data_IF_286698823132
#
_entry.id   IF_286698823132
#
_cell.length_a   1.000
_cell.length_b   1.000
_cell.length_c   1.000
_cell.angle_alpha   90.00
_cell.angle_beta   90.00
_cell.angle_gamma   90.00
#
_symmetry.space_group_name_H-M   'P 1'
#
loop_
_entity.id
_entity.type
_entity.pdbx_description
1 polymer ?
#
# COMPACT_ATOMS: atom_id res chain seq x y z
N UNK A 1 15.09 -3.07 -15.11
CA UNK A 1 13.98 -3.08 -16.44
C UNK A 1 12.51 -3.04 -15.95
N UNK A 2 11.91 -3.88 -14.96
CA UNK A 2 10.64 -3.52 -14.21
C UNK A 2 10.53 -2.00 -13.44
N UNK A 3 11.40 -1.53 -13.09
CA UNK A 3 11.32 -0.56 -11.75
C UNK A 3 11.32 0.45 -12.98
N UNK A 4 12.14 0.70 -13.93
CA UNK A 4 12.63 1.60 -15.04
C UNK A 4 10.99 1.68 -15.68
N UNK A 5 10.16 0.66 -15.94
CA UNK A 5 9.05 0.77 -16.47
C UNK A 5 7.78 1.66 -15.33
N UNK A 6 7.95 1.49 -14.44
CA UNK A 6 7.34 1.99 -13.40
C UNK A 6 7.63 3.43 -12.98
N UNK A 7 8.80 3.74 -13.26
CA UNK A 7 9.45 5.15 -12.95
C UNK A 7 9.05 5.95 -14.41
N UNK A 8 8.94 5.30 -15.65
CA UNK A 8 8.26 6.05 -16.85
C UNK A 8 6.88 5.95 -16.56
N UNK A 9 6.15 4.99 -16.10
CA UNK A 9 4.29 5.53 -15.92
C UNK A 9 4.08 6.55 -14.56
N UNK A 10 4.92 6.96 -13.43
CA UNK A 10 4.93 7.61 -12.63
C UNK A 10 5.63 8.69 -13.23
N UNK A 11 6.68 9.17 -14.31
CA UNK A 11 6.39 10.00 -15.19
C UNK A 11 5.87 10.71 -16.12
N UNK A 12 4.75 9.37 -16.38
CA UNK A 12 3.51 10.34 -17.15
C UNK A 12 2.68 10.82 -16.37
N UNK A 13 2.11 10.74 -15.32
CA UNK A 13 1.52 11.05 -14.53
C UNK A 13 1.36 12.94 -14.57
N UNK A 14 2.74 12.96 -14.92
CA UNK A 14 2.95 14.57 -15.26
C UNK A 14 2.30 14.97 -16.39
N UNK A 15 1.97 13.89 -17.51
CA UNK A 15 1.24 14.18 -18.72
C UNK A 15 -0.24 14.62 -18.16
N UNK A 16 -0.63 13.99 -16.98
CA UNK A 16 -2.25 14.09 -16.89
C UNK A 16 -2.26 15.26 -16.33
N UNK A 17 -1.41 16.23 -15.38
CA UNK A 17 -1.45 17.97 -15.08
C UNK A 17 -2.24 18.52 -15.99
N UNK A 18 -1.49 17.96 -17.45
CA UNK A 18 -2.16 19.11 -18.31
C UNK A 18 -3.54 18.97 -18.77
N UNK A 19 -4.24 17.73 -18.13
CA UNK A 19 -5.53 17.69 -18.48
C UNK A 19 -6.46 18.91 -17.33
N UNK A 20 -7.35 19.53 -18.48
CA UNK A 20 -8.13 20.67 -17.35
C UNK A 20 -9.02 19.56 -16.00
N UNK A 21 -9.72 18.79 -16.65
CA UNK A 21 -10.36 17.89 -15.67
C UNK A 21 -9.80 17.29 -14.22
N UNK A 22 -8.35 16.84 -14.99
CA UNK A 22 -7.85 15.44 -14.00
C UNK A 22 -6.45 16.22 -12.89
N UNK A 23 -6.34 17.14 -13.51
CA UNK A 23 -4.78 17.63 -12.88
C UNK A 23 -5.10 18.41 -11.35
N UNK A 24 -6.26 18.95 -10.84
CA UNK A 24 -6.55 19.77 -9.88
C UNK A 24 -6.51 18.53 -8.98
N UNK A 25 -7.17 17.37 -9.28
CA UNK A 25 -7.50 16.07 -8.72
C UNK A 25 -5.97 15.76 -7.98
N UNK A 26 -5.15 15.31 -8.93
CA UNK A 26 -3.90 14.83 -9.41
C UNK A 26 -2.59 15.70 -8.04
N UNK A 27 -2.94 16.61 -8.15
CA UNK A 27 -2.50 18.00 -7.40
C UNK A 27 -2.72 17.98 -5.88
N UNK A 28 -4.05 17.39 -5.57
CA UNK A 28 -5.45 17.46 -3.94
C UNK A 28 -4.49 16.10 -3.83
N UNK A 29 -4.28 14.88 -4.90
CA UNK A 29 -3.71 14.10 -4.49
C UNK A 29 -2.51 14.15 -3.22
N UNK A 30 -1.19 15.32 -4.26
CA UNK A 30 0.02 15.37 -3.80
C UNK A 30 0.11 15.56 -2.51
N UNK A 31 -0.84 16.93 -1.98
CA UNK A 31 -0.91 17.25 -0.73
C UNK A 31 -1.60 16.25 0.58
N UNK A 32 -2.06 15.66 0.01
CA UNK A 32 -2.82 14.78 0.70
C UNK A 32 -2.07 13.31 1.67
N UNK A 33 -0.79 13.32 1.18
CA UNK A 33 0.38 11.99 0.98
C UNK A 33 1.07 12.81 2.64
N UNK A 34 1.15 14.03 2.92
CA UNK A 34 1.39 13.97 4.16
C UNK A 34 1.00 13.55 5.08
N UNK A 35 -0.78 13.73 5.18
CA UNK A 35 -1.45 13.58 6.22
C UNK A 35 -1.74 12.28 5.84
N UNK A 36 -1.77 11.56 5.45
CA UNK A 36 -1.95 10.05 4.79
C UNK A 36 -0.72 8.86 5.53
N UNK A 37 0.35 10.06 5.87
CA UNK A 37 1.77 9.11 6.23
C UNK A 37 1.65 9.05 7.60
N UNK A 38 1.02 10.06 8.57
CA UNK A 38 0.74 9.39 9.69
C UNK A 38 -0.55 8.15 9.86
N UNK A 39 -1.17 8.50 8.97
CA UNK A 39 -2.40 7.13 9.10
C UNK A 39 -2.09 5.83 8.95
N UNK A 40 -1.04 5.63 7.91
CA UNK A 40 -0.11 4.44 7.60
C UNK A 40 0.62 4.09 8.35
N UNK A 41 1.28 4.75 9.57
CA UNK A 41 1.79 4.46 10.60
C UNK A 41 0.92 3.81 11.92
N UNK A 42 -0.50 4.37 11.53
CA UNK A 42 -1.29 3.89 12.84
C UNK A 42 -1.38 2.26 12.42
N UNK A 43 -1.99 1.93 11.12
CA UNK A 43 -2.34 1.16 10.54
C UNK A 43 -0.92 0.08 10.87
N UNK A 44 0.29 0.73 10.35
CA UNK A 44 1.40 -0.12 10.95
C UNK A 44 2.36 -0.99 12.41
N UNK A 45 1.02 0.15 13.32
CA UNK A 45 1.41 0.01 14.71
C UNK A 45 0.65 -1.46 15.11
N UNK A 46 -0.92 -1.27 14.60
CA UNK A 46 -2.08 -2.53 14.91
C UNK A 46 -1.35 -3.50 14.08
N UNK A 47 -0.94 -3.31 12.75
CA UNK A 47 -0.45 -4.68 12.05
C UNK A 47 0.69 -5.47 13.07
N UNK A 48 1.62 -4.76 13.53
CA UNK A 48 2.82 -5.27 14.40
C UNK A 48 1.96 -5.62 15.65
N UNK A 49 1.13 -5.00 15.97
CA UNK A 49 0.91 -5.47 17.32
C UNK A 49 -0.02 -7.04 17.37
N UNK A 50 -0.73 -7.54 16.06
CA UNK A 50 -1.79 -8.90 15.61
C UNK A 50 -0.24 -9.18 15.62
N UNK A 51 0.59 -9.13 14.60
CA UNK A 51 1.62 -9.95 14.02
C UNK A 51 2.49 -10.38 15.11
N UNK A 52 2.78 -9.91 15.94
CA UNK A 52 3.66 -10.06 17.01
C UNK A 52 2.81 -11.25 18.07
N UNK A 53 1.23 -10.57 18.06
CA UNK A 53 0.77 -11.68 19.30
C UNK A 53 0.44 -13.09 18.95
N UNK A 54 0.28 -13.08 17.49
CA UNK A 54 -0.43 -14.42 16.81
C UNK A 54 0.81 -15.41 16.21
N UNK A 55 2.56 -15.06 16.09
CA UNK A 55 3.29 -15.73 16.21
C UNK A 55 4.13 -16.35 17.51
N UNK A 56 3.18 -15.38 18.59
CA UNK A 56 3.60 -15.72 19.94
C UNK A 56 2.77 -17.05 20.53
N UNK A 57 1.22 -16.53 20.08
CA UNK A 57 0.64 -18.11 20.14
C UNK A 57 0.86 -19.42 19.33
N UNK A 58 1.21 -19.23 18.39
CA UNK A 58 1.71 -20.07 17.36
C UNK A 58 2.90 -20.81 17.76
N UNK A 59 3.88 -20.11 18.46
CA UNK A 59 5.11 -21.05 18.90
C UNK A 59 5.18 -21.89 20.22
N UNK A 60 3.64 -22.20 20.61
CA UNK A 60 3.81 -23.19 21.58
C UNK A 60 3.38 -24.65 20.61
N UNK A 61 4.83 -25.09 21.24
CA UNK A 61 5.25 -26.40 20.69
C UNK A 61 4.08 -27.81 20.72
N UNK A 62 3.72 -27.87 19.48
CA UNK A 62 3.03 -28.94 19.25
C UNK A 62 3.54 -30.08 19.14
N UNK A 63 3.66 -30.99 20.67
CA UNK A 63 4.13 -32.20 20.63
C UNK A 63 3.22 -33.13 19.94
N UNK A 64 3.43 -33.59 18.36
CA UNK A 64 3.15 -35.03 17.91
C UNK A 64 2.70 -36.02 18.08
N UNK A 65 2.17 -36.69 19.18
CA UNK A 65 2.89 -37.90 19.41
C UNK A 65 2.19 -38.70 18.45
N UNK A 66 1.88 -39.00 16.95
CA UNK A 66 0.99 -39.63 16.09
C UNK A 66 2.25 -39.52 14.50
N UNK A 67 3.08 -40.93 14.75
CA UNK A 67 3.86 -40.78 13.75
C UNK A 67 3.40 -40.96 12.16
N UNK A 68 2.34 -40.16 11.74
CA UNK A 68 1.47 -40.87 10.00
C UNK A 68 1.10 -39.33 10.26
N UNK A 69 1.58 -38.62 8.79
CA UNK A 69 1.05 -37.44 7.71
C UNK A 69 1.80 -36.39 7.82
N UNK A 70 2.99 -36.34 8.06
CA UNK A 70 4.71 -35.93 8.03
C UNK A 70 5.23 -35.37 6.31
N UNK A 71 3.47 -35.54 5.88
CA UNK A 71 4.06 -34.61 4.66
C UNK A 71 3.62 -33.08 3.95
N UNK A 72 3.37 -32.53 5.16
CA UNK A 72 3.43 -30.82 5.05
C UNK A 72 3.47 -30.22 6.42
N UNK A 73 5.04 -30.79 6.44
CA UNK A 73 5.55 -29.57 7.57
C UNK A 73 5.18 -28.19 6.87
N UNK A 74 4.30 -27.97 8.12
CA UNK A 74 4.26 -26.15 7.91
C UNK A 74 5.36 -25.85 8.98
N UNK A 75 6.21 -25.43 8.33
CA UNK A 75 7.13 -24.61 8.74
C UNK A 75 6.92 -23.80 10.08
N UNK A 76 6.67 -24.22 11.25
CA UNK A 76 5.67 -22.84 12.24
C UNK A 76 7.04 -22.69 13.21
N UNK A 77 8.65 -22.86 12.85
CA UNK A 77 9.69 -22.52 13.54
C UNK A 77 9.75 -21.32 13.49
N UNK A 78 10.08 -20.57 14.21
CA UNK A 78 9.61 -18.78 14.38
C UNK A 78 11.53 -18.44 14.25
N UNK A 79 11.57 -18.44 12.93
CA UNK A 79 13.42 -17.67 12.57
C UNK A 79 13.62 -16.30 13.20
N UNK A 80 13.98 -16.14 14.26
CA UNK A 80 14.61 -14.39 14.50
C UNK A 80 14.45 -13.64 13.71
N UNK A 81 15.50 -14.38 12.03
CA UNK A 81 15.84 -13.67 11.18
C UNK A 81 14.69 -13.19 9.84
N UNK A 82 13.67 -13.68 10.12
CA UNK A 82 12.46 -13.24 9.32
C UNK A 82 11.41 -13.24 10.37
N UNK A 83 11.19 -12.99 11.22
CA UNK A 83 10.73 -12.21 11.84
C UNK A 83 9.64 -11.16 11.27
N UNK A 84 10.00 -10.44 10.76
CA UNK A 84 10.21 -9.17 9.84
C UNK A 84 8.23 -9.73 8.68
N UNK A 85 9.61 -10.74 8.02
CA UNK A 85 8.53 -11.25 6.98
C UNK A 85 7.32 -11.92 7.58
N UNK A 86 7.84 -13.04 8.45
CA UNK A 86 6.63 -13.69 8.85
C UNK A 86 5.40 -13.38 9.71
N UNK A 87 5.97 -12.06 10.47
CA UNK A 87 4.92 -11.12 10.83
C UNK A 87 4.42 -10.21 9.84
N UNK A 88 4.69 -9.51 9.14
CA UNK A 88 3.82 -8.42 8.72
C UNK A 88 3.33 -9.50 7.10
N UNK A 89 4.13 -10.21 6.50
CA UNK A 89 3.42 -10.65 5.49
C UNK A 89 2.19 -10.73 5.04
N UNK A 90 1.73 -12.00 6.41
CA UNK A 90 -0.10 -12.74 6.16
C UNK A 90 -1.12 -11.28 6.51
N UNK A 91 0.10 -10.47 7.55
CA UNK A 91 -1.34 -9.43 8.07
C UNK A 91 -1.71 -8.69 6.76
N UNK A 92 -0.76 -8.14 6.15
CA UNK A 92 -0.94 -7.30 5.17
C UNK A 92 -2.05 -8.09 3.91
N UNK A 93 -1.66 -9.55 3.99
CA UNK A 93 -2.88 -10.13 3.02
C UNK A 93 -4.44 -10.08 2.85
N UNK A 94 -5.05 -9.75 4.42
CA UNK A 94 -5.94 -9.71 5.80
C UNK A 94 -6.50 -8.44 5.03
N UNK A 95 -6.14 -7.10 5.01
CA UNK A 95 -6.32 -6.13 4.47
C UNK A 95 -6.72 -6.20 2.81
N UNK A 96 -6.57 -7.29 2.01
CA UNK A 96 -7.36 -7.66 1.11
C UNK A 96 -8.15 -8.73 1.46
N UNK A 97 -8.22 -9.20 2.16
CA UNK A 97 -9.30 -10.24 2.55
C UNK A 97 -9.41 -11.45 2.10
N UNK A 98 -7.88 -11.59 2.22
CA UNK A 98 -6.70 -13.17 1.54
C UNK A 98 -6.40 -13.62 3.42
N UNK A 99 -7.09 -14.40 3.91
CA UNK A 99 -6.92 -15.08 5.33
C UNK A 99 -7.11 -16.36 5.24
N UNK A 100 -6.85 -16.98 4.43
CA UNK A 100 -7.74 -18.52 4.48
C UNK A 100 -6.55 -19.38 4.90
N UNK A 101 -5.42 -18.62 4.67
CA UNK A 101 -4.27 -19.86 4.92
C UNK A 101 -4.40 -19.52 6.70
N UNK A 102 -4.45 -18.22 7.25
CA UNK A 102 -3.89 -18.20 8.48
C UNK A 102 -5.07 -18.80 9.47
N UNK A 103 -6.40 -18.70 8.99
CA UNK A 103 -7.89 -20.14 8.81
C UNK A 103 -7.82 -21.22 9.19
N UNK A 104 -6.88 -21.80 8.18
CA UNK A 104 -6.47 -23.38 8.22
C UNK A 104 -5.43 -23.90 9.75
N UNK A 105 -4.47 -22.30 9.69
CA UNK A 105 -3.55 -22.87 10.44
C UNK A 105 -3.79 -22.60 11.80
N UNK A 106 -5.09 -21.73 12.38
CA UNK A 106 -5.90 -21.52 13.43
C UNK A 106 -6.63 -22.89 13.44
N UNK A 107 -7.23 -23.90 13.13
CA UNK A 107 -8.05 -24.84 12.81
C UNK A 107 -7.09 -26.20 13.26
N UNK A 108 -5.48 -25.96 13.24
CA UNK A 108 -4.43 -27.27 13.44
C UNK A 108 -4.32 -27.05 14.79
N UNK A 109 -4.65 -26.42 15.95
CA UNK A 109 -4.08 -26.11 17.19
C UNK A 109 -4.86 -27.82 17.51
N UNK A 110 -3.96 -28.10 18.58
CA UNK A 110 -4.06 -29.49 19.58
C UNK A 110 -5.57 -29.14 20.92
N UNK A 111 -5.24 -28.02 20.84
CA UNK A 111 -5.86 -27.19 22.11
C UNK A 111 -7.07 -26.38 21.61
N UNK A 112 -8.06 -26.77 21.82
CA UNK A 112 -9.52 -25.88 21.74
C UNK A 112 -9.35 -24.57 21.85
N UNK A 113 -9.20 -24.45 23.51
CA UNK A 113 -9.01 -23.20 23.84
C UNK A 113 -8.14 -21.93 23.10
N UNK A 114 -6.87 -22.33 22.58
CA UNK A 114 -5.79 -21.35 22.07
C UNK A 114 -6.47 -21.50 20.71
N UNK A 115 -6.97 -22.21 20.12
CA UNK A 115 -7.79 -22.09 18.72
C UNK A 115 -8.80 -20.62 18.37
N UNK A 116 -9.49 -20.97 19.59
CA UNK A 116 -10.83 -20.44 20.05
C UNK A 116 -10.36 -18.60 20.32
N UNK A 117 -9.01 -18.26 20.98
CA UNK A 117 -8.59 -17.64 21.24
C UNK A 117 -8.36 -16.34 19.93
N UNK A 118 -7.05 -17.64 19.46
CA UNK A 118 -6.57 -16.96 18.20
C UNK A 118 -7.43 -16.67 17.27
N UNK A 119 -8.60 -17.02 16.98
CA UNK A 119 -9.61 -16.83 16.63
C UNK A 119 -10.78 -15.44 16.76
N UNK A 120 -10.70 -15.28 17.91
CA UNK A 120 -11.45 -13.89 18.44
C UNK A 120 -10.27 -12.90 18.00
N UNK A 121 -8.40 -13.41 18.20
CA UNK A 121 -8.13 -12.43 17.56
C UNK A 121 -7.81 -11.60 16.89
N UNK A 122 -7.92 -12.84 15.52
CA UNK A 122 -7.88 -12.06 14.18
C UNK A 122 -9.33 -11.76 13.96
N UNK A 123 -10.47 -11.76 14.39
CA UNK A 123 -11.93 -11.60 14.36
C UNK A 123 -11.48 -10.10 14.65
N UNK A 124 -11.18 -9.40 16.61
CA UNK A 124 -11.03 -8.43 16.70
C UNK A 124 -10.29 -7.33 15.52
N UNK A 125 -8.79 -8.18 14.79
CA UNK A 125 -8.17 -7.42 14.17
C UNK A 125 -8.61 -6.96 12.80
N UNK A 126 -9.33 -8.02 12.07
CA UNK A 126 -9.83 -7.48 10.65
C UNK A 126 -11.07 -6.68 10.99
N UNK A 127 -11.99 -6.62 12.21
CA UNK A 127 -12.85 -5.33 12.26
C UNK A 127 -12.11 -4.16 12.83
N UNK A 128 -10.93 -4.01 13.48
CA UNK A 128 -9.75 -2.91 13.57
C UNK A 128 -9.66 -2.28 12.35
N UNK A 129 -8.96 -3.26 11.21
CA UNK A 129 -8.45 -2.80 10.11
C UNK A 129 -9.47 -2.54 9.27
N UNK A 130 -10.11 -3.35 8.80
CA UNK A 130 -10.75 -3.19 7.76
C UNK A 130 -12.09 -2.47 7.94
N UNK A 131 -12.86 -2.23 9.14
CA UNK A 131 -14.08 -1.81 9.33
C UNK A 131 -14.05 -0.79 9.89
N UNK A 132 -12.60 -0.50 11.03
CA UNK A 132 -12.42 0.80 11.75
C UNK A 132 -11.65 1.92 10.87
N UNK A 133 -10.87 1.32 10.92
CA UNK A 133 -9.01 2.31 10.21
C UNK A 133 -9.41 2.59 9.06
N UNK A 134 -10.26 1.45 7.92
CA UNK A 134 -10.08 2.04 6.70
C UNK A 134 -11.26 3.19 6.32
N UNK A 135 -12.84 2.71 7.48
CA UNK A 135 -13.52 3.58 7.11
C UNK A 135 -13.05 5.10 7.65
N UNK A 136 -12.14 5.77 8.74
CA UNK A 136 -12.11 6.30 9.08
C UNK A 136 -10.87 7.13 8.29
N UNK A 137 -10.02 6.55 7.57
CA UNK A 137 -9.02 6.41 6.71
C UNK A 137 -9.61 7.40 5.16
N UNK A 138 -10.91 6.64 4.87
CA UNK A 138 -11.54 7.16 3.83
C UNK A 138 -12.45 8.55 4.40
N UNK A 139 -12.96 8.65 5.55
CA UNK A 139 -13.47 9.82 6.23
C UNK A 139 -12.49 11.14 6.39
N UNK A 140 -11.18 10.53 6.46
CA UNK A 140 -10.44 11.63 6.81
C UNK A 140 -9.92 12.48 5.14
N UNK A 141 -9.58 11.09 4.62
CA UNK A 141 -9.31 11.88 3.13
C UNK A 141 -10.57 12.67 2.31
N UNK A 142 -11.96 12.31 2.59
CA UNK A 142 -12.95 13.19 1.93
C UNK A 142 -13.11 14.51 2.74
N UNK A 143 -12.67 14.55 3.75
CA UNK A 143 -12.57 15.61 4.97
C UNK A 143 -11.52 16.38 3.92
N UNK A 144 -10.21 15.78 4.10
CA UNK A 144 -8.98 16.50 3.19
C UNK A 144 -9.28 16.95 2.30
N UNK A 145 -9.93 16.39 1.41
CA UNK A 145 -10.41 16.72 -0.20
C UNK A 145 -10.83 17.89 -0.24
N UNK A 146 -12.03 18.02 0.79
CA UNK A 146 -12.78 19.67 0.37
C UNK A 146 -12.07 20.33 1.00
N UNK A 147 -11.31 20.51 2.02
CA UNK A 147 -10.31 21.56 2.55
C UNK A 147 -9.50 22.23 1.86
N UNK A 148 -8.45 20.84 1.28
CA UNK A 148 -7.30 21.45 0.44
C UNK A 148 -7.53 21.42 -1.49
N UNK A 149 -9.17 20.97 -1.81
CA UNK A 149 -9.38 20.94 -3.43
C UNK A 149 -9.00 22.38 -3.90
N UNK A 150 -9.38 23.74 -2.85
CA UNK A 150 -9.76 24.88 -3.27
C UNK A 150 -8.35 25.39 -3.40
N UNK A 151 -6.83 24.99 -2.32
CA UNK A 151 -5.92 25.70 -2.38
C UNK A 151 -5.25 24.89 -3.51
N UNK A 152 -5.40 23.52 -4.31
CA UNK A 152 -4.96 22.80 -4.85
C UNK A 152 -4.94 23.39 -6.57
N UNK A 153 -6.33 23.99 -6.57
CA UNK A 153 -6.89 24.22 -8.08
C UNK A 153 -6.32 25.52 -8.23
N UNK A 154 -5.50 26.19 -7.23
CA UNK A 154 -4.71 27.38 -7.07
C UNK A 154 -3.52 26.96 -7.75
N UNK A 155 -2.93 25.96 -7.18
CA UNK A 155 -1.50 25.41 -7.26
C UNK A 155 -1.49 24.72 -8.50
N UNK A 156 -2.45 24.17 -8.90
CA UNK A 156 -2.70 23.28 -9.87
C UNK A 156 -2.82 24.47 -11.49
N UNK A 157 -3.27 25.88 -11.39
CA UNK A 157 -3.03 26.50 -12.93
C UNK A 157 -2.01 27.49 -12.48
N UNK A 158 -0.85 27.42 -11.23
CA UNK A 158 -0.14 27.92 -11.39
C UNK A 158 1.02 26.91 -12.24
N UNK A 159 0.85 25.30 -11.44
CA UNK A 159 1.60 24.64 -12.13
C UNK A 159 1.82 24.20 -13.82
N UNK A 160 0.39 24.36 -14.17
CA UNK A 160 0.04 24.24 -15.82
C UNK A 160 0.49 25.85 -16.69
N UNK A 161 0.64 26.82 -15.70
CA UNK A 161 0.91 27.72 -16.38
C UNK A 161 2.42 28.08 -16.94
N UNK A 162 3.29 27.32 -15.80
CA UNK A 162 5.03 26.86 -16.16
C UNK A 162 4.99 26.25 -17.14
N UNK A 163 4.67 24.90 -17.34
CA UNK A 163 4.31 23.95 -18.12
C UNK A 163 4.19 24.06 -19.56
N UNK A 164 2.71 24.91 -19.64
CA UNK A 164 2.45 25.68 -21.01
C UNK A 164 3.42 26.63 -21.32
N UNK A 165 3.85 27.29 -20.82
CA UNK A 165 5.31 28.62 -21.15
C UNK A 165 6.47 28.07 -21.54
N UNK A 166 6.67 26.41 -20.37
CA UNK A 166 8.13 25.76 -21.15
C UNK A 166 7.83 24.71 -21.98
N UNK A 167 6.78 24.80 -22.76
CA UNK A 167 6.59 23.96 -23.78
C UNK A 167 6.46 25.18 -24.99
N UNK A 168 5.88 26.47 -24.85
CA UNK A 168 6.12 27.65 -25.61
C UNK A 168 7.34 28.07 -25.90
N UNK A 169 8.14 27.98 -24.61
CA UNK A 169 9.86 28.50 -25.15
C UNK A 169 10.21 26.94 -25.62
N UNK A 170 10.24 25.77 -25.82
CA UNK A 170 10.56 24.70 -26.47
C UNK A 170 9.97 24.29 -27.77
N UNK A 171 10.76 23.75 -28.76
CA UNK A 171 10.62 23.67 -29.91
C UNK A 171 9.19 22.93 -29.98
N UNK A 172 8.43 23.20 -30.86
CA UNK A 172 6.86 22.79 -30.90
C UNK A 172 6.66 21.18 -31.00
N UNK A 173 7.65 20.30 -31.16
CA UNK A 173 8.16 19.06 -31.59
C UNK A 173 7.55 17.76 -30.29
N UNK A 174 7.58 16.70 -30.36
CA UNK A 174 8.13 16.32 -29.09
C UNK A 174 9.11 15.39 -29.12
N UNK A 175 9.75 15.35 -27.79
CA UNK A 175 11.18 14.76 -27.84
C UNK A 175 11.86 14.06 -28.36
N UNK A 176 11.10 13.01 -29.57
CA UNK A 176 12.03 12.05 -30.83
C UNK A 176 11.73 13.18 -31.97
N UNK A 177 11.18 14.07 -32.41
CA UNK A 177 11.05 15.00 -33.26
C UNK A 177 12.02 16.09 -32.94
N UNK A 178 11.89 16.64 -32.23
CA UNK A 178 12.96 17.46 -31.96
C UNK A 178 14.30 17.37 -32.56
N UNK A 179 14.83 16.24 -31.77
CA UNK A 179 16.21 15.58 -32.57
C UNK A 179 16.36 16.19 -34.00
N UNK A 180 14.87 15.22 -34.68
CA UNK A 180 15.01 15.72 -35.92
C UNK A 180 15.00 17.18 -36.97
N UNK A 181 14.49 17.90 -36.25
CA UNK A 181 14.30 19.23 -36.84
C UNK A 181 15.74 20.00 -36.03
N UNK A 182 16.20 19.50 -34.81
CA UNK A 182 17.75 20.26 -34.49
C UNK A 182 18.51 19.74 -35.62
N UNK A 183 19.13 18.63 -36.03
CA UNK A 183 19.29 18.15 -37.13
C UNK A 183 19.35 18.97 -38.53
N UNK A 184 18.06 18.70 -38.91
CA UNK A 184 17.49 19.57 -39.96
C UNK A 184 17.83 21.22 -40.38
N UNK A 185 18.07 21.79 -38.96
CA UNK A 185 18.41 23.09 -39.11
C UNK A 185 19.61 23.22 -38.72
N UNK A 186 20.72 21.69 -38.61
CA UNK A 186 22.45 22.45 -38.92
C UNK A 186 22.90 22.02 -40.17
N UNK A 187 21.97 21.40 -41.19
CA UNK A 187 22.16 21.02 -41.91
C UNK A 187 21.60 22.41 -43.46
#
# INVERSE_FOLDING_TARGET
>A
MAIDLELWWLRSLSFIILVPFLGSYLVSIGLMVKDLAFFILIILIVMIGYGVASRSMVSYPVVSNSTIEANYSIDTSFDGRLMLYQVFYPVYYFLYGDFDEELENLDRFPDARWSIASHILLAVHLILLNILLTNLLIAIFTKRFEQVYTDAQNVWHSQKYVLTREYFVRSPFLPPISLLCDIATLS
#
